data_IF_638246686233
#
_entry.id   IF_638246686233
#
_cell.length_a   1.000
_cell.length_b   1.000
_cell.length_c   1.000
_cell.angle_alpha   90.00
_cell.angle_beta   90.00
_cell.angle_gamma   90.00
#
_symmetry.space_group_name_H-M   'P 1'
#
loop_
_entity.id
_entity.type
_entity.pdbx_description
1 polymer ?
#
# COMPACT_ATOMS: atom_id res chain seq x y z
N UNK A 1 -12.30 -23.07 -47.06
CA UNK A 1 -12.69 -22.07 -46.36
C UNK A 1 -12.66 -22.40 -44.66
N UNK A 2 -11.49 -21.05 -44.23
CA UNK A 2 -11.39 -19.44 -44.70
C UNK A 2 -12.57 -19.24 -43.32
N UNK A 3 -11.93 -18.75 -42.12
CA UNK A 3 -12.03 -17.54 -41.72
C UNK A 3 -11.09 -17.17 -40.60
N UNK A 4 -9.93 -15.76 -41.05
CA UNK A 4 -9.25 -15.12 -40.69
C UNK A 4 -9.55 -14.77 -38.97
N UNK A 5 -8.83 -14.97 -38.33
CA UNK A 5 -8.74 -13.80 -37.04
C UNK A 5 -7.26 -13.80 -36.36
N UNK A 6 -6.31 -12.74 -37.41
CA UNK A 6 -5.76 -11.23 -36.59
C UNK A 6 -5.37 -11.50 -35.48
N UNK A 7 -4.51 -11.70 -35.40
CA UNK A 7 -3.27 -11.40 -34.20
C UNK A 7 -3.99 -9.76 -33.49
N UNK A 8 -3.87 -9.80 -32.05
CA UNK A 8 -3.69 -8.72 -31.31
C UNK A 8 -2.06 -9.17 -30.37
N UNK A 9 -0.93 -8.89 -30.26
CA UNK A 9 0.09 -8.96 -29.81
C UNK A 9 0.13 -8.44 -28.41
N UNK A 10 -0.10 -9.28 -27.43
CA UNK A 10 -0.35 -8.38 -25.83
C UNK A 10 1.08 -8.66 -25.54
N UNK A 11 1.79 -7.68 -25.06
CA UNK A 11 2.99 -7.38 -24.74
C UNK A 11 3.72 -7.87 -22.97
N UNK A 12 2.71 -8.34 -22.69
CA UNK A 12 3.18 -8.78 -21.29
C UNK A 12 3.46 -10.05 -20.59
N UNK A 13 3.06 -10.96 -21.30
CA UNK A 13 3.33 -12.47 -21.44
C UNK A 13 4.65 -12.99 -21.54
N UNK A 14 5.75 -12.52 -20.44
CA UNK A 14 6.67 -13.70 -19.93
C UNK A 14 6.55 -13.48 -18.27
N UNK A 15 5.58 -14.40 -17.80
CA UNK A 15 5.78 -14.56 -16.18
C UNK A 15 6.06 -15.65 -15.94
N UNK A 16 6.98 -16.83 -16.12
CA UNK A 16 7.62 -17.90 -16.17
C UNK A 16 7.28 -18.61 -14.49
N UNK A 17 6.14 -19.15 -14.30
CA UNK A 17 5.87 -20.12 -13.31
C UNK A 17 7.01 -20.39 -12.96
N UNK A 18 8.30 -20.90 -12.10
CA UNK A 18 9.27 -21.99 -12.05
C UNK A 18 8.67 -21.89 -10.05
N UNK A 19 7.72 -23.19 -10.52
CA UNK A 19 6.90 -24.29 -9.26
C UNK A 19 8.78 -25.02 -9.40
N UNK A 20 9.29 -24.47 -8.09
CA UNK A 20 10.29 -25.25 -7.90
C UNK A 20 10.56 -25.70 -6.31
N UNK A 21 9.71 -25.86 -5.92
CA UNK A 21 10.76 -27.44 -4.07
C UNK A 21 11.19 -28.14 -4.58
N UNK A 22 12.74 -28.73 -4.62
CA UNK A 22 12.66 -29.69 -3.47
C UNK A 22 13.67 -29.60 -2.96
N UNK A 23 13.45 -30.51 -1.65
CA UNK A 23 14.56 -30.32 -0.74
C UNK A 23 15.87 -30.15 -0.51
N UNK A 24 17.08 -30.37 0.51
CA UNK A 24 18.23 -30.45 0.83
C UNK A 24 19.53 -30.67 0.05
N UNK A 25 20.27 -29.45 0.01
CA UNK A 25 21.62 -29.69 -0.26
C UNK A 25 22.41 -28.76 0.73
N UNK A 26 23.09 -29.58 1.62
CA UNK A 26 24.02 -28.96 2.77
C UNK A 26 25.23 -28.57 2.21
N UNK A 27 25.40 -27.59 2.35
CA UNK A 27 27.13 -27.22 1.69
C UNK A 27 27.57 -26.33 2.84
N UNK A 28 28.52 -26.65 3.75
CA UNK A 28 29.01 -26.17 5.00
C UNK A 28 30.05 -25.15 3.81
N UNK A 29 30.31 -23.82 3.96
CA UNK A 29 31.12 -22.69 3.93
C UNK A 29 30.60 -21.71 4.77
N UNK A 30 31.65 -21.40 5.43
CA UNK A 30 31.87 -20.63 6.58
C UNK A 30 32.00 -19.06 6.17
N UNK A 31 31.16 -18.15 6.91
CA UNK A 31 31.66 -16.94 6.75
C UNK A 31 30.68 -16.39 6.96
N UNK A 32 30.97 -15.40 8.37
CA UNK A 32 29.92 -15.18 9.59
C UNK A 32 28.79 -14.16 9.13
N UNK A 33 27.54 -14.25 9.02
CA UNK A 33 26.33 -13.97 9.99
C UNK A 33 26.25 -13.20 11.39
N UNK A 34 26.99 -12.40 11.78
CA UNK A 34 26.65 -11.70 12.73
C UNK A 34 25.56 -10.78 12.85
N UNK A 35 24.86 -11.50 13.45
CA UNK A 35 23.18 -10.72 13.68
C UNK A 35 23.17 -11.65 15.42
N UNK A 36 23.57 -10.96 16.22
CA UNK A 36 23.61 -10.48 17.94
C UNK A 36 23.30 -9.28 18.31
N UNK A 37 21.78 -9.03 18.54
CA UNK A 37 21.62 -8.42 19.55
C UNK A 37 20.47 -8.18 20.54
N UNK A 38 20.63 -9.85 21.40
CA UNK A 38 20.18 -10.24 22.13
C UNK A 38 20.51 -8.52 23.68
N UNK A 39 19.22 -8.28 24.25
CA UNK A 39 19.89 -7.17 25.01
C UNK A 39 18.72 -7.68 26.17
N UNK A 40 19.51 -8.45 26.97
CA UNK A 40 18.98 -8.59 28.36
C UNK A 40 20.07 -7.84 29.29
N UNK A 41 20.07 -7.53 30.34
CA UNK A 41 20.09 -5.63 30.57
C UNK A 41 21.79 -5.47 31.00
N UNK A 42 22.25 -3.68 30.98
CA UNK A 42 22.83 -3.16 31.30
C UNK A 42 24.67 -3.17 30.79
N UNK A 43 25.08 -2.72 30.42
CA UNK A 43 26.68 -1.82 30.38
C UNK A 43 26.38 -1.20 29.62
N UNK A 44 26.82 0.04 28.90
CA UNK A 44 27.41 1.31 28.24
C UNK A 44 28.04 0.87 27.05
N UNK A 45 27.75 1.47 25.94
CA UNK A 45 28.69 1.11 24.45
C UNK A 45 28.38 1.75 23.40
N UNK A 46 28.94 3.10 23.20
CA UNK A 46 29.26 3.96 22.20
C UNK A 46 28.04 4.20 21.03
N UNK A 47 26.47 5.50 21.43
CA UNK A 47 25.34 5.74 20.76
C UNK A 47 26.20 6.12 19.00
N UNK A 48 26.45 5.12 18.53
CA UNK A 48 26.91 5.89 16.79
C UNK A 48 25.29 5.33 16.21
N UNK A 49 24.49 6.49 16.07
CA UNK A 49 23.18 5.90 15.89
C UNK A 49 23.14 6.00 14.49
N UNK A 50 23.28 4.79 14.14
CA UNK A 50 23.24 4.28 12.46
C UNK A 50 21.67 4.42 12.53
N UNK A 51 21.44 5.21 11.58
CA UNK A 51 19.95 5.65 10.77
C UNK A 51 19.46 4.40 10.04
N UNK A 52 18.85 4.00 9.96
CA UNK A 52 18.43 2.62 8.53
C UNK A 52 18.08 3.45 7.43
N UNK A 53 18.78 3.33 6.47
CA UNK A 53 18.41 3.63 5.01
C UNK A 53 17.14 3.24 4.39
N UNK A 54 16.71 3.42 3.34
CA UNK A 54 15.64 3.16 2.89
C UNK A 54 16.21 1.62 1.94
N UNK A 55 17.72 1.79 1.61
CA UNK A 55 18.37 0.67 0.51
C UNK A 55 18.69 -0.62 1.66
N UNK A 56 18.59 -0.37 3.26
CA UNK A 56 19.08 -1.24 4.28
C UNK A 56 16.91 -1.92 4.39
N UNK A 57 16.21 -1.54 4.27
CA UNK A 57 15.13 -1.80 4.60
C UNK A 57 14.85 -2.54 3.13
N UNK A 58 14.88 -2.12 2.11
CA UNK A 58 14.78 -2.86 0.77
C UNK A 58 15.79 -4.35 0.72
N UNK A 59 16.93 -4.24 1.24
CA UNK A 59 17.66 -5.23 1.55
C UNK A 59 17.24 -6.56 2.33
N UNK A 60 16.55 -5.88 3.30
CA UNK A 60 16.17 -6.64 4.32
C UNK A 60 14.69 -7.47 3.86
N UNK A 61 13.96 -7.14 3.09
CA UNK A 61 13.08 -7.34 2.34
C UNK A 61 13.60 -8.18 1.04
N UNK A 62 14.43 -8.25 0.53
CA UNK A 62 15.06 -8.73 -0.76
C UNK A 62 15.50 -10.27 -0.17
N UNK A 63 16.65 -9.85 0.83
CA UNK A 63 17.11 -11.13 1.81
C UNK A 63 16.29 -12.00 2.33
N UNK A 64 14.82 -11.44 2.63
CA UNK A 64 13.96 -12.51 3.30
C UNK A 64 14.28 -12.64 4.80
N UNK A 65 15.15 -11.29 5.35
CA UNK A 65 15.28 -11.08 6.95
C UNK A 65 13.64 -10.24 7.46
N UNK A 66 13.18 -9.86 6.39
CA UNK A 66 11.28 -9.39 6.82
C UNK A 66 10.62 -9.98 6.04
N UNK A 67 9.74 -10.94 6.80
CA UNK A 67 8.65 -12.30 6.04
C UNK A 67 7.64 -11.84 6.63
N UNK A 68 7.40 -11.11 7.81
CA UNK A 68 5.55 -10.43 8.55
C UNK A 68 5.85 -8.99 8.03
N UNK A 69 5.52 -8.78 7.01
CA UNK A 69 5.26 -7.05 6.84
C UNK A 69 3.84 -6.60 6.81
N UNK A 70 3.44 -5.93 7.95
CA UNK A 70 2.95 -5.11 8.08
C UNK A 70 2.53 -3.66 7.68
N UNK A 71 1.59 -2.83 6.97
CA UNK A 71 1.42 -2.10 6.02
C UNK A 71 0.17 -1.11 6.74
N UNK A 72 0.38 0.17 6.89
CA UNK A 72 -0.69 0.50 7.24
C UNK A 72 -0.78 1.89 6.55
N UNK A 73 -1.98 2.39 5.58
CA UNK A 73 -2.07 3.39 4.83
C UNK A 73 -3.10 4.30 4.67
N UNK A 74 -3.03 5.17 4.23
CA UNK A 74 -4.36 6.19 3.85
C UNK A 74 -4.58 6.92 2.59
N UNK A 75 -5.11 8.43 3.09
CA UNK A 75 -5.51 8.88 1.32
C UNK A 75 -4.52 8.98 0.64
N UNK A 76 -2.81 9.42 1.07
CA UNK A 76 -2.38 9.78 0.10
C UNK A 76 -1.29 8.69 -0.63
N UNK A 77 -1.64 7.49 -0.79
CA UNK A 77 -1.55 6.54 -1.48
C UNK A 77 -2.66 6.41 -2.54
N UNK A 78 -3.69 7.45 -2.53
CA UNK A 78 -4.75 6.97 -3.62
C UNK A 78 -4.37 8.63 -4.60
N UNK A 79 -3.86 9.46 -3.72
CA UNK A 79 -3.65 11.03 -4.95
C UNK A 79 -2.94 10.67 -6.72
N UNK A 80 -2.53 10.05 -6.59
CA UNK A 80 -1.75 9.49 -7.59
C UNK A 80 -3.10 9.02 -8.55
N UNK A 81 -4.07 8.10 -7.93
CA UNK A 81 -5.14 7.82 -8.84
C UNK A 81 -6.27 8.67 -9.12
N UNK A 82 -6.22 9.51 -8.51
CA UNK A 82 -6.74 11.09 -8.77
C UNK A 82 -7.83 11.06 -8.13
N UNK A 83 -7.60 10.43 -6.68
CA UNK A 83 -8.37 10.44 -5.39
C UNK A 83 -7.99 11.45 -4.58
N UNK A 84 -8.49 12.94 -4.37
CA UNK A 84 -7.86 13.66 -3.21
C UNK A 84 -7.54 13.57 -2.04
N UNK A 85 -6.49 13.71 -1.19
CA UNK A 85 -6.41 13.13 0.38
C UNK A 85 -7.43 14.48 1.02
N UNK A 86 -8.25 14.32 2.46
CA UNK A 86 -8.97 14.86 3.12
C UNK A 86 -8.07 16.30 3.19
N UNK A 87 -7.00 16.44 3.40
CA UNK A 87 -5.84 17.54 4.76
C UNK A 87 -4.99 18.82 3.64
N UNK A 88 -4.51 18.12 2.56
CA UNK A 88 -3.77 18.77 2.06
C UNK A 88 -4.00 20.58 1.56
N UNK A 89 -3.51 21.18 1.42
CA UNK A 89 -3.82 22.51 0.82
C UNK A 89 -4.28 22.60 -0.20
N UNK A 90 -5.15 23.33 -1.02
CA UNK A 90 -5.44 23.74 -2.04
C UNK A 90 -6.45 22.45 -2.73
N UNK A 91 -5.77 21.57 -2.89
CA UNK A 91 -6.28 19.79 -3.47
C UNK A 91 -6.57 19.08 -2.37
N UNK A 92 -6.85 18.93 -1.32
CA UNK A 92 -7.52 18.13 -0.39
C UNK A 92 -9.60 18.46 -0.32
N UNK A 93 -9.78 17.47 -0.03
CA UNK A 93 -10.90 17.40 -0.12
C UNK A 93 -11.51 18.67 0.84
N UNK A 94 -11.02 19.09 2.35
CA UNK A 94 -11.58 19.84 3.17
C UNK A 94 -11.74 21.36 2.46
N UNK A 95 -10.70 21.86 1.58
CA UNK A 95 -10.62 22.80 0.80
C UNK A 95 -11.45 22.84 -0.29
N UNK A 96 -12.33 22.22 -0.45
CA UNK A 96 -13.83 22.10 -1.86
C UNK A 96 -14.78 22.29 -0.95
N UNK A 97 -15.06 22.03 0.57
CA UNK A 97 -16.28 21.59 1.14
C UNK A 97 -16.47 23.10 1.21
N UNK A 98 -15.68 24.09 1.15
CA UNK A 98 -16.52 25.77 1.86
C UNK A 98 -17.81 26.00 1.53
N UNK A 99 -18.19 25.31 -0.21
CA UNK A 99 -19.35 25.69 -0.85
C UNK A 99 -20.77 24.75 0.50
N UNK A 100 -20.28 23.99 1.17
CA UNK A 100 -21.34 23.79 2.26
C UNK A 100 -21.27 24.23 3.51
N UNK A 101 -21.80 25.10 3.63
CA UNK A 101 -21.78 26.02 4.84
C UNK A 101 -22.12 25.23 6.09
N UNK A 102 -20.87 24.18 6.56
CA UNK A 102 -20.40 23.31 7.46
C UNK A 102 -20.11 24.01 8.60
N UNK A 103 -20.12 24.08 9.76
CA UNK A 103 -20.09 24.29 10.99
C UNK A 103 -18.27 24.18 11.13
N UNK A 104 -17.94 23.14 11.01
CA UNK A 104 -16.23 22.98 10.62
C UNK A 104 -16.24 21.65 9.58
N UNK A 105 -15.04 21.56 9.07
CA UNK A 105 -14.65 20.29 8.14
C UNK A 105 -15.19 18.98 8.06
N UNK A 106 -14.73 18.15 9.10
CA UNK A 106 -14.99 17.32 10.01
C UNK A 106 -16.62 16.81 9.73
N UNK A 107 -17.21 17.80 9.87
CA UNK A 107 -18.48 17.53 10.01
C UNK A 107 -19.38 17.04 9.07
N UNK A 108 -19.31 17.08 7.76
CA UNK A 108 -19.60 16.18 6.80
C UNK A 108 -19.61 14.62 7.06
N UNK A 109 -18.52 14.16 8.00
CA UNK A 109 -18.30 13.17 8.60
C UNK A 109 -19.05 12.43 9.97
N UNK A 110 -19.56 13.64 10.85
CA UNK A 110 -20.11 13.01 11.34
C UNK A 110 -21.12 12.80 11.11
N UNK A 111 -21.51 11.77 12.57
CA UNK A 111 -23.31 11.28 12.26
C UNK A 111 -24.43 11.79 12.72
N UNK A 112 -24.35 12.62 13.65
CA UNK A 112 -25.24 13.12 13.80
C UNK A 112 -25.55 14.61 13.19
N UNK A 113 -24.66 14.86 12.18
CA UNK A 113 -24.91 15.76 11.28
C UNK A 113 -25.54 15.00 9.95
N UNK A 114 -24.39 14.37 9.55
CA UNK A 114 -24.90 13.22 8.39
C UNK A 114 -27.14 13.06 8.67
N UNK A 115 -27.51 12.99 9.79
CA UNK A 115 -28.36 12.42 9.82
C UNK A 115 -29.13 13.78 9.73
N UNK A 116 -28.77 14.75 10.01
CA UNK A 116 -30.04 16.13 10.12
C UNK A 116 -29.70 16.69 8.72
N UNK A 117 -28.42 16.96 7.97
CA UNK A 117 -28.04 17.02 6.65
C UNK A 117 -27.53 16.39 5.73
N UNK A 118 -28.32 15.30 5.31
CA UNK A 118 -27.80 14.36 4.39
C UNK A 118 -26.99 14.53 3.10
N UNK A 119 -27.18 15.49 2.57
CA UNK A 119 -27.25 16.04 1.23
C UNK A 119 -25.19 16.16 1.23
N UNK A 120 -24.82 17.02 1.98
CA UNK A 120 -23.67 17.23 1.58
C UNK A 120 -22.65 16.14 1.63
N UNK A 121 -22.87 15.28 2.05
CA UNK A 121 -22.53 13.90 2.35
C UNK A 121 -22.62 13.03 1.09
N UNK A 122 -23.61 13.29 0.28
CA UNK A 122 -24.41 12.00 -0.55
C UNK A 122 -23.79 12.80 -1.70
N UNK A 123 -23.49 14.06 -2.10
CA UNK A 123 -23.49 14.71 -2.62
C UNK A 123 -21.68 14.41 -2.84
N UNK A 124 -20.64 14.73 -1.99
CA UNK A 124 -19.56 13.78 -1.89
C UNK A 124 -19.10 12.86 -2.19
N UNK A 125 -20.41 11.99 -2.06
CA UNK A 125 -19.95 10.29 -2.40
C UNK A 125 -20.08 9.91 -3.38
N UNK A 126 -20.98 10.48 -4.29
CA UNK A 126 -20.97 9.89 -6.25
C UNK A 126 -19.36 10.63 -6.17
N UNK A 127 -18.53 11.23 -5.73
CA UNK A 127 -17.40 11.24 -6.67
C UNK A 127 -16.48 10.39 -6.10
N UNK A 128 -16.63 9.48 -5.08
CA UNK A 128 -16.01 8.18 -4.23
C UNK A 128 -16.43 6.85 -4.30
N UNK A 129 -17.15 7.06 -5.36
CA UNK A 129 -18.30 5.66 -5.82
C UNK A 129 -17.19 4.79 -6.48
N UNK A 130 -16.90 3.31 -6.03
CA UNK A 130 -15.88 2.36 -7.03
C UNK A 130 -16.42 2.32 -8.37
N UNK A 131 -14.66 2.33 -9.29
CA UNK A 131 -15.15 1.97 -10.52
C UNK A 131 -14.46 3.46 -11.50
N UNK A 132 -14.71 4.35 -10.82
CA UNK A 132 -14.17 5.72 -11.49
C UNK A 132 -12.44 5.79 -11.63
N UNK A 133 -11.83 4.74 -10.87
CA UNK A 133 -10.53 4.76 -10.41
C UNK A 133 -9.56 4.17 -10.14
N UNK A 134 -8.18 3.56 -10.94
CA UNK A 134 -7.42 2.80 -10.92
C UNK A 134 -6.50 3.18 -9.88
N UNK A 135 -5.54 1.47 -9.78
CA UNK A 135 -4.87 1.28 -8.75
C UNK A 135 -3.35 1.82 -9.04
N UNK A 136 -2.62 2.65 -8.39
CA UNK A 136 -1.56 3.02 -8.90
C UNK A 136 -0.08 2.12 -8.55
N UNK A 137 1.02 2.29 -8.68
CA UNK A 137 2.28 1.72 -8.04
C UNK A 137 2.48 1.77 -6.63
N UNK A 138 1.71 2.58 -5.67
CA UNK A 138 1.88 2.01 -4.51
C UNK A 138 0.91 0.78 -3.81
N UNK A 139 -0.38 1.14 -5.07
CA UNK A 139 -1.18 0.38 -4.69
C UNK A 139 -0.67 -1.60 -5.48
N UNK A 140 -0.28 -1.39 -6.38
CA UNK A 140 1.00 -2.35 -7.27
C UNK A 140 2.02 -3.27 -6.27
N UNK A 141 2.77 -2.35 -5.66
CA UNK A 141 3.81 -2.87 -4.81
C UNK A 141 3.51 -3.50 -3.53
N UNK A 142 2.18 -3.01 -2.68
CA UNK A 142 0.95 -3.82 -1.90
C UNK A 142 0.84 -4.83 -2.40
N UNK A 143 0.28 -5.12 -3.83
CA UNK A 143 0.02 -6.46 -4.57
C UNK A 143 1.17 -7.15 -4.53
N UNK A 144 2.55 -6.71 -4.77
CA UNK A 144 3.71 -7.09 -5.31
C UNK A 144 4.49 -8.05 -3.62
N UNK A 145 3.70 -7.34 -2.18
CA UNK A 145 4.58 -7.85 -0.86
C UNK A 145 3.19 -9.34 -0.91
N UNK A 146 2.22 -9.14 -1.16
CA UNK A 146 1.26 -10.43 -1.11
C UNK A 146 1.86 -11.35 -1.94
N UNK A 147 1.84 -11.04 -3.02
CA UNK A 147 2.59 -12.28 -3.91
C UNK A 147 3.73 -12.81 -3.80
N UNK A 148 4.82 -12.25 -3.04
CA UNK A 148 6.02 -12.50 -2.62
C UNK A 148 5.93 -13.18 -1.10
N UNK A 149 4.13 -13.34 -0.71
CA UNK A 149 4.09 -14.23 0.56
C UNK A 149 5.02 -13.44 1.69
N UNK A 150 5.51 -11.54 1.89
CA UNK A 150 6.06 -10.83 3.07
C UNK A 150 4.76 -10.59 3.98
N UNK A 151 4.13 -10.28 2.71
CA UNK A 151 2.74 -9.05 3.87
C UNK A 151 1.91 -9.99 4.75
N UNK A 152 1.97 -9.78 6.05
CA UNK A 152 1.02 -10.31 6.69
C UNK A 152 -0.01 -9.66 6.92
N UNK A 153 -0.03 -8.17 6.48
CA UNK A 153 -1.31 -7.90 6.83
C UNK A 153 -1.47 -6.00 6.52
N UNK A 154 -2.49 -5.79 5.75
CA UNK A 154 -2.52 -4.17 5.19
C UNK A 154 -3.99 -3.96 6.61
N UNK A 155 -3.54 -2.73 6.69
CA UNK A 155 -4.63 -2.05 7.28
C UNK A 155 -4.99 -0.58 6.60
N UNK A 156 -6.18 -0.39 5.93
CA UNK A 156 -6.31 0.78 4.96
C UNK A 156 -7.58 1.93 6.33
N UNK A 157 -7.34 3.06 6.04
CA UNK A 157 -7.88 4.30 6.47
C UNK A 157 -8.85 4.71 5.03
N UNK A 158 -8.29 4.08 4.00
CA UNK A 158 -9.04 4.42 2.57
C UNK A 158 -10.43 3.67 2.13
N UNK A 159 -11.39 4.00 2.03
CA UNK A 159 -12.99 3.60 1.35
C UNK A 159 -13.19 3.51 0.19
N UNK A 160 -11.64 3.42 -1.17
CA UNK A 160 -11.74 3.88 -2.49
C UNK A 160 -12.21 2.41 -3.11
N UNK A 161 -11.57 1.70 -2.33
CA UNK A 161 -11.37 -0.16 -2.18
C UNK A 161 -9.84 -0.59 -3.49
N UNK A 162 -9.54 0.28 -3.80
CA UNK A 162 -8.05 0.42 -4.73
C UNK A 162 -7.48 -0.67 -4.76
N UNK A 163 -6.97 -1.30 -3.39
CA UNK A 163 -6.46 -2.75 -2.39
C UNK A 163 -6.90 -3.55 -2.78
N UNK A 164 -7.94 -3.85 -2.77
CA UNK A 164 -9.04 -4.81 -3.63
C UNK A 164 -9.16 -5.22 -5.27
N UNK A 165 -8.94 -4.17 -5.64
CA UNK A 165 -8.96 -4.06 -7.24
C UNK A 165 -7.68 -4.34 -8.32
N UNK A 166 -6.87 -4.29 -7.57
CA UNK A 166 -5.09 -5.02 -7.86
C UNK A 166 -5.15 -6.29 -8.51
N UNK A 167 -6.08 -6.75 -9.30
CA UNK A 167 -5.60 -7.84 -10.30
C UNK A 167 -4.76 -8.26 -10.92
#
# INVERSE_FOLDING_TARGET
RGVHAVGLTDPYEKVAFATLRPNKCRFLHKSPVKCWSSGFPGRGGNDNNTFLTLEDVAFGIKEGTYRRILVMVGAGISTDSGIPDFRSPTSGLYSKLQQYSLPYPEAIFDLGYFLREPHAFLDLSKDLLPGRHLPNTAHHFLRLLNDKRVLLRLYTQNIDSLERGSK
#
